data_IF_230955142068
#
_entry.id   IF_230955142068
#
_cell.length_a   1.000
_cell.length_b   1.000
_cell.length_c   1.000
_cell.angle_alpha   90.00
_cell.angle_beta   90.00
_cell.angle_gamma   90.00
#
_symmetry.space_group_name_H-M   'P 1'
#
loop_
_entity.id
_entity.type
_entity.pdbx_description
1 polymer ?
#
# COMPACT_ATOMS: atom_id res chain seq x y z
N UNK A 1 10.73 4.58 2.06
CA UNK A 1 10.12 3.54 2.08
C UNK A 1 10.75 2.58 3.21
N UNK A 2 10.07 2.00 4.47
CA UNK A 2 9.95 1.82 5.59
C UNK A 2 9.17 0.15 5.84
N UNK A 3 9.58 -0.54 6.87
CA UNK A 3 8.28 -1.71 7.50
C UNK A 3 8.05 -0.13 8.34
N UNK A 4 6.90 -1.38 9.03
CA UNK A 4 5.97 -0.68 10.32
C UNK A 4 5.65 -2.15 11.52
N UNK A 5 6.53 -1.75 12.11
CA UNK A 5 6.55 -3.07 13.31
C UNK A 5 5.65 -2.65 14.41
N UNK A 6 5.33 -1.20 14.64
CA UNK A 6 4.27 -0.96 16.15
C UNK A 6 3.37 -0.97 15.38
N UNK A 7 2.21 -1.41 16.67
CA UNK A 7 0.79 -0.70 16.66
C UNK A 7 0.63 0.37 16.23
N UNK A 8 -0.57 0.89 15.11
CA UNK A 8 -0.88 2.16 14.54
C UNK A 8 -2.02 2.41 14.58
N UNK A 9 -2.84 3.36 14.39
CA UNK A 9 -3.92 4.06 14.08
C UNK A 9 -3.98 4.24 12.50
N UNK A 10 -4.78 3.78 11.88
CA UNK A 10 -5.30 4.78 10.36
C UNK A 10 -5.73 5.50 10.32
N UNK A 11 -5.22 7.06 9.76
CA UNK A 11 -6.23 8.37 9.91
C UNK A 11 -6.94 8.49 8.53
N UNK A 12 -6.60 9.46 8.28
CA UNK A 12 -7.66 10.13 6.52
C UNK A 12 -5.91 9.53 5.42
N UNK A 13 -6.98 9.05 4.29
CA UNK A 13 -6.85 8.79 3.23
C UNK A 13 -6.63 10.58 2.56
N UNK A 14 -5.33 10.34 1.77
CA UNK A 14 -5.22 11.42 0.81
C UNK A 14 -5.02 10.95 -0.62
N UNK A 15 -5.42 12.02 -1.56
CA UNK A 15 -5.36 11.96 -2.87
C UNK A 15 -4.40 11.53 -3.82
N UNK A 16 -4.49 10.52 -4.30
CA UNK A 16 -3.52 10.01 -5.50
C UNK A 16 -3.91 10.22 -6.95
N UNK A 17 -3.09 10.74 -7.93
CA UNK A 17 -3.64 11.21 -9.15
C UNK A 17 -3.95 9.81 -9.80
N UNK A 18 -3.28 8.65 -9.79
CA UNK A 18 -3.42 7.99 -11.15
C UNK A 18 -3.21 6.27 -9.73
N UNK A 19 -3.62 5.38 -9.55
CA UNK A 19 -3.92 4.68 -8.77
C UNK A 19 -3.74 3.01 -9.35
N UNK A 20 -3.60 3.04 -10.89
CA UNK A 20 -2.89 1.84 -11.63
C UNK A 20 -2.65 1.43 -12.81
N UNK A 21 -1.65 0.99 -12.76
CA UNK A 21 -0.30 1.02 -14.27
C UNK A 21 -0.93 -0.50 -14.98
N UNK A 22 -0.40 -0.54 -15.74
CA UNK A 22 -0.41 -1.70 -16.94
C UNK A 22 1.12 -1.97 -17.87
N UNK A 23 1.41 -2.88 -17.85
CA UNK A 23 2.40 -3.34 -18.97
C UNK A 23 3.88 -2.63 -18.64
N UNK A 24 3.87 -2.20 -19.79
CA UNK A 24 4.77 -0.81 -19.61
C UNK A 24 4.93 0.14 -18.97
N UNK A 25 3.76 0.85 -18.73
CA UNK A 25 3.91 1.89 -17.42
C UNK A 25 4.91 1.52 -16.17
N UNK A 26 4.48 0.40 -15.66
CA UNK A 26 5.32 -0.49 -14.70
C UNK A 26 6.63 -0.29 -14.69
N UNK A 27 7.43 -0.20 -15.63
CA UNK A 27 8.68 -0.39 -15.94
C UNK A 27 9.15 1.07 -16.40
N UNK A 28 10.73 1.03 -15.47
CA UNK A 28 11.55 0.72 -14.53
C UNK A 28 10.85 0.95 -13.31
N UNK A 29 10.00 1.79 -13.12
CA UNK A 29 9.40 2.04 -11.87
C UNK A 29 8.11 2.74 -12.10
N UNK A 30 7.24 2.95 -10.84
CA UNK A 30 6.06 3.66 -10.82
C UNK A 30 6.36 4.59 -9.72
N UNK A 31 6.08 5.96 -9.92
CA UNK A 31 5.92 7.00 -9.10
C UNK A 31 4.57 7.41 -8.88
N UNK A 32 4.30 7.56 -7.47
CA UNK A 32 3.02 7.79 -6.73
C UNK A 32 2.97 9.53 -6.20
N UNK A 33 2.51 10.24 -6.41
CA UNK A 33 2.18 11.66 -6.06
C UNK A 33 1.20 11.58 -4.95
N UNK A 34 1.59 12.24 -3.90
CA UNK A 34 0.38 12.57 -2.71
C UNK A 34 0.39 14.21 -2.26
N UNK A 35 -0.40 14.73 -1.95
CA UNK A 35 -0.33 16.26 -0.96
C UNK A 35 -0.40 15.57 0.48
N UNK A 36 0.24 15.96 1.38
CA UNK A 36 0.17 15.91 2.44
C UNK A 36 -1.17 16.65 3.09
N UNK A 37 -1.69 16.05 4.05
CA UNK A 37 -2.89 16.18 4.55
C UNK A 37 -2.61 17.42 6.04
N UNK A 38 -1.18 17.52 6.58
CA UNK A 38 -1.17 18.50 7.34
C UNK A 38 -0.10 19.55 6.87
N UNK A 39 0.41 19.73 5.98
CA UNK A 39 1.68 20.67 5.08
C UNK A 39 1.02 21.39 3.98
N UNK A 40 0.72 20.35 3.71
CA UNK A 40 0.01 20.68 2.02
C UNK A 40 1.37 20.49 0.53
N UNK A 41 2.65 19.67 1.55
CA UNK A 41 3.50 19.70 0.99
C UNK A 41 3.50 18.12 -0.51
N UNK A 42 3.70 18.64 -1.73
CA UNK A 42 4.17 17.33 -3.03
C UNK A 42 4.62 16.52 -2.64
N UNK A 43 4.12 14.84 -2.35
CA UNK A 43 5.64 14.08 -1.81
C UNK A 43 5.18 13.16 -3.29
N UNK A 44 6.54 12.17 -3.36
CA UNK A 44 6.27 11.14 -4.25
C UNK A 44 7.03 10.23 -3.75
N UNK A 45 6.46 8.93 -4.29
CA UNK A 45 6.98 7.41 -3.46
C UNK A 45 7.39 6.92 -5.16
N UNK A 46 8.37 6.14 -5.03
CA UNK A 46 8.87 5.18 -6.08
C UNK A 46 8.82 3.76 -5.96
N UNK A 47 7.59 3.14 -6.66
CA UNK A 47 7.24 1.54 -6.70
C UNK A 47 8.55 1.02 -7.67
N UNK A 48 9.45 0.15 -7.39
CA UNK A 48 10.31 -0.79 -8.53
C UNK A 48 9.54 -1.92 -8.03
N UNK A 49 9.20 -2.41 -8.81
CA UNK A 49 8.47 -3.83 -9.27
C UNK A 49 9.73 -5.13 -8.67
N UNK A 50 9.29 -5.92 -7.80
CA UNK A 50 10.44 -6.94 -7.33
C UNK A 50 11.05 -6.30 -6.14
N UNK A 51 11.27 -5.24 -5.95
CA UNK A 51 12.37 -4.73 -4.48
C UNK A 51 11.51 -3.76 -3.69
N UNK A 52 10.74 -3.12 -4.12
CA UNK A 52 9.78 -1.96 -3.15
C UNK A 52 8.76 -2.62 -2.77
N UNK A 53 8.43 -2.50 -1.13
CA UNK A 53 7.82 -2.96 -0.38
C UNK A 53 7.76 -4.07 0.41
N UNK A 54 6.37 -4.69 1.44
CA UNK A 54 6.74 -5.17 2.53
C UNK A 54 5.91 -5.95 2.32
N UNK A 55 5.45 -7.28 2.78
CA UNK A 55 4.77 -8.25 2.51
C UNK A 55 3.19 -8.10 3.66
N UNK A 56 2.10 -7.96 3.01
CA UNK A 56 1.03 -7.30 3.50
C UNK A 56 0.68 -7.58 4.92
N UNK A 57 1.01 -9.00 5.20
CA UNK A 57 0.72 -10.43 6.02
C UNK A 57 1.61 -9.97 7.16
N UNK A 58 2.55 -9.68 7.28
CA UNK A 58 3.59 -8.98 8.03
C UNK A 58 2.64 -8.19 9.19
N UNK A 59 1.84 -6.98 8.47
CA UNK A 59 0.79 -5.66 9.37
C UNK A 59 -0.22 -6.85 10.16
N UNK A 60 -0.52 -7.86 9.65
CA UNK A 60 -1.76 -8.20 10.53
C UNK A 60 -1.19 -9.69 11.35
N UNK A 61 -0.83 -10.23 10.48
CA UNK A 61 -0.28 -11.49 11.36
C UNK A 61 1.12 -11.99 12.02
N UNK A 62 2.23 -11.35 11.68
CA UNK A 62 3.17 -11.57 12.34
C UNK A 62 3.56 -9.99 13.34
N UNK A 63 3.45 -9.10 13.13
CA UNK A 63 4.02 -7.84 13.67
C UNK A 63 2.62 -7.21 14.51
N UNK A 64 1.25 -7.26 14.39
CA UNK A 64 0.12 -7.13 14.83
C UNK A 64 0.01 -5.41 14.59
N UNK A 65 0.47 -4.86 13.82
CA UNK A 65 0.39 -3.39 13.80
C UNK A 65 -1.02 -2.84 13.43
N UNK A 66 -2.26 -3.33 12.37
CA UNK A 66 -3.15 -3.19 12.50
C UNK A 66 -4.02 -4.66 12.18
N UNK A 67 -5.24 -4.98 13.05
CA UNK A 67 -6.37 -6.15 12.79
C UNK A 67 -6.33 -6.32 11.19
N UNK A 68 -6.51 -7.39 11.35
CA UNK A 68 -7.30 -7.78 9.48
C UNK A 68 -8.75 -7.00 9.30
N UNK A 69 -9.70 -6.61 10.69
CA UNK A 69 -10.81 -5.61 10.61
C UNK A 69 -10.74 -4.55 10.26
N UNK A 70 -9.38 -3.68 10.59
CA UNK A 70 -8.98 -2.59 10.43
C UNK A 70 -8.85 -2.47 9.06
N UNK A 71 -7.75 -3.01 8.72
CA UNK A 71 -7.54 -3.10 7.13
C UNK A 71 -8.55 -3.21 6.14
N UNK A 72 -9.39 -3.96 6.40
CA UNK A 72 -10.76 -4.18 5.66
C UNK A 72 -12.27 -2.49 5.72
N UNK A 73 -12.13 -2.26 7.00
CA UNK A 73 -12.74 -1.11 7.05
C UNK A 73 -12.22 -0.16 6.75
N UNK A 74 -10.89 0.36 6.91
CA UNK A 74 -10.19 1.17 6.32
C UNK A 74 -10.40 1.25 4.33
N UNK A 75 -10.40 -0.45 3.75
CA UNK A 75 -10.30 -0.76 2.59
C UNK A 75 -8.88 -0.01 2.34
N UNK A 76 -8.07 -0.50 3.24
CA UNK A 76 -6.29 -0.79 2.45
C UNK A 76 -6.27 -2.37 1.34
N UNK A 77 -7.16 -3.24 2.31
CA UNK A 77 -7.69 -4.38 1.72
C UNK A 77 -8.61 -4.47 1.39
N UNK A 78 -9.09 -5.96 0.49
CA UNK A 78 -10.15 -6.59 0.62
C UNK A 78 -10.06 -8.14 0.99
N UNK A 79 -11.33 -8.84 0.76
CA UNK A 79 -10.98 -10.16 1.23
C UNK A 79 -10.83 -10.89 -0.12
N UNK A 80 -9.53 -12.17 -0.56
CA UNK A 80 -8.70 -12.53 -1.32
C UNK A 80 -10.00 -13.31 -1.93
N UNK A 81 -10.43 -13.58 -3.30
CA UNK A 81 -11.42 -14.70 -3.45
C UNK A 81 -10.59 -15.99 -3.67
N UNK A 82 -11.39 -16.59 -3.50
CA UNK A 82 -10.81 -18.11 -3.58
C UNK A 82 -9.95 -18.87 -3.77
N UNK A 83 -10.46 -18.37 -5.28
CA UNK A 83 -9.32 -19.23 -6.38
C UNK A 83 -8.12 -18.38 -6.43
N UNK A 84 -7.81 -17.32 -5.71
CA UNK A 84 -6.76 -16.53 -5.54
C UNK A 84 -5.81 -16.36 -3.71
N UNK A 85 -6.63 -17.50 -3.24
CA UNK A 85 -6.27 -17.36 -1.57
C UNK A 85 -4.99 -17.94 -0.90
N UNK A 86 -4.12 -18.95 -2.48
CA UNK A 86 -2.69 -18.89 -2.11
C UNK A 86 -1.94 -17.66 -2.05
N UNK A 87 -2.73 -16.80 -2.92
CA UNK A 87 -1.77 -15.16 -2.43
C UNK A 87 -1.86 -14.26 -0.97
N UNK A 88 -2.79 -14.75 -0.06
CA UNK A 88 -3.28 -14.45 1.18
C UNK A 88 -4.68 -13.95 1.10
N UNK A 89 -4.77 -14.17 2.79
CA UNK A 89 -6.07 -13.93 2.82
C UNK A 89 -6.89 -12.59 2.19
N UNK A 90 -6.08 -11.47 2.37
CA UNK A 90 -6.21 -10.05 2.51
C UNK A 90 -5.49 -9.75 1.25
N UNK A 91 -5.65 -9.24 -0.50
CA UNK A 91 -5.11 -8.22 -1.16
C UNK A 91 -6.20 -7.12 -1.44
N UNK A 92 -4.81 -6.46 -2.49
CA UNK A 92 -5.48 -5.64 -3.67
C UNK A 92 -5.69 -6.26 -4.86
N UNK A 93 -6.87 -6.13 -5.66
CA UNK A 93 -7.16 -6.86 -6.77
C UNK A 93 -6.83 -8.21 -6.77
N UNK A 94 -6.48 -9.09 -5.62
CA UNK A 94 -6.63 -10.48 -5.72
C UNK A 94 -5.16 -11.24 -6.37
N UNK A 95 -4.00 -9.92 -6.13
CA UNK A 95 -2.97 -10.17 -6.34
C UNK A 95 -1.87 -10.25 -5.47
N UNK A 96 -0.53 -10.34 -5.18
CA UNK A 96 0.27 -10.29 -4.25
C UNK A 96 0.88 -8.54 -4.09
N UNK A 97 0.32 -8.60 -3.10
CA UNK A 97 0.26 -7.37 -1.82
C UNK A 97 1.06 -7.05 -0.68
N UNK A 98 2.00 -5.87 -0.87
CA UNK A 98 2.29 -4.91 -0.67
C UNK A 98 2.07 -4.00 0.31
N UNK A 99 2.79 -3.43 1.37
CA UNK A 99 2.75 -2.00 1.70
C UNK A 99 4.54 -1.41 2.34
N UNK A 100 4.12 -0.15 2.65
CA UNK A 100 5.35 0.21 2.64
C UNK A 100 4.81 1.55 3.61
N UNK A 101 5.51 2.34 4.36
CA UNK A 101 5.73 2.98 5.20
C UNK A 101 6.86 4.73 4.77
N UNK A 102 5.86 5.36 4.70
CA UNK A 102 7.14 6.88 4.18
C UNK A 102 6.42 8.10 4.57
N UNK A 103 7.12 8.95 4.97
CA UNK A 103 7.11 10.48 5.76
C UNK A 103 6.79 11.74 4.98
N UNK A 104 5.98 12.14 4.95
CA UNK A 104 6.21 14.06 4.41
C UNK A 104 7.35 14.70 4.47
N UNK A 105 8.09 14.67 3.48
CA UNK A 105 9.59 15.88 3.73
C UNK A 105 9.78 16.43 4.11
N UNK A 106 8.29 17.32 4.63
CA UNK A 106 8.27 19.04 4.83
C UNK A 106 7.92 18.88 6.51
N UNK A 107 6.83 17.90 6.83
CA UNK A 107 6.53 18.22 8.12
C UNK A 107 7.17 16.51 9.17
N UNK A 108 7.11 15.70 8.33
CA UNK A 108 7.66 14.51 8.48
C UNK A 108 6.13 13.70 8.75
N UNK A 109 5.02 14.09 8.72
CA UNK A 109 3.70 13.33 9.04
C UNK A 109 4.08 12.29 8.48
N UNK A 110 3.64 10.69 8.97
CA UNK A 110 3.73 9.14 8.97
C UNK A 110 2.72 8.90 7.95
N UNK A 111 3.07 8.10 6.61
CA UNK A 111 2.05 7.53 6.03
C UNK A 111 2.06 5.67 5.60
N UNK A 112 0.82 5.17 5.47
CA UNK A 112 1.17 3.98 4.94
C UNK A 112 0.25 3.78 3.57
N UNK A 113 1.17 3.14 2.67
CA UNK A 113 0.86 3.09 1.41
C UNK A 113 0.64 1.22 1.01
N UNK A 114 -0.17 1.13 0.06
CA UNK A 114 -0.93 -0.26 0.60
C UNK A 114 -0.69 -0.89 -1.77
N UNK A 115 -0.49 -1.43 -1.81
CA UNK A 115 0.03 -1.46 -3.44
C UNK A 115 0.05 -3.20 -3.42
N UNK A 116 -0.59 -3.97 -4.88
CA UNK A 116 -0.64 -5.34 -5.67
C UNK A 116 0.26 -5.22 -6.93
N UNK A 117 1.32 -6.31 -7.00
CA UNK A 117 1.61 -6.16 -8.74
C UNK A 117 1.28 -7.97 -8.82
N UNK A 118 1.33 -8.01 -10.39
CA UNK A 118 1.40 -9.25 -10.61
C UNK A 118 0.85 -9.40 -11.90
N UNK A 119 0.84 -10.57 -12.15
CA UNK A 119 0.40 -10.75 -13.22
C UNK A 119 -1.17 -11.58 -13.71
N UNK A 120 -2.36 -10.75 -14.22
CA UNK A 120 -3.56 -10.29 -13.54
C UNK A 120 -4.24 -11.82 -14.61
N UNK A 121 -3.53 -11.78 -16.16
CA UNK A 121 -4.05 -12.84 -16.94
C UNK A 121 -2.89 -12.82 -18.24
N UNK A 122 -2.54 -13.50 -18.94
CA UNK A 122 -1.42 -13.74 -19.77
C UNK A 122 -1.27 -12.54 -20.78
N UNK A 123 -0.29 -12.02 -20.36
CA UNK A 123 0.16 -10.46 -21.21
C UNK A 123 -0.83 -9.73 -20.52
N UNK A 124 -1.06 -9.50 -19.06
CA UNK A 124 -1.31 -8.25 -18.27
C UNK A 124 -1.21 -8.67 -17.07
N UNK A 125 0.06 -7.68 -17.28
CA UNK A 125 0.62 -7.31 -15.61
C UNK A 125 0.27 -6.05 -15.08
N UNK A 126 -0.16 -6.08 -14.05
CA UNK A 126 -0.97 -4.45 -13.38
C UNK A 126 -0.32 -4.77 -12.18
N UNK A 127 -0.49 -2.65 -11.40
CA UNK A 127 -0.16 -2.82 -10.26
C UNK A 127 -1.00 -1.51 -9.72
N UNK A 128 -1.74 -2.27 -8.76
CA UNK A 128 -2.57 -1.03 -8.28
C UNK A 128 -2.80 -0.55 -7.01
N UNK A 129 -2.34 0.79 -6.44
CA UNK A 129 -1.98 1.37 -5.53
C UNK A 129 -3.87 1.19 -4.78
N UNK A 130 -4.25 0.65 -3.59
CA UNK A 130 -5.45 0.99 -2.96
C UNK A 130 -5.81 2.42 -2.27
N UNK A 131 -4.47 2.99 -1.92
CA UNK A 131 -4.49 3.93 -1.23
C UNK A 131 -3.44 4.30 -0.71
N UNK A 132 -3.13 5.37 -0.19
CA UNK A 132 -2.34 6.37 1.05
C UNK A 132 -3.07 6.89 1.84
N UNK A 133 -2.67 6.50 3.38
CA UNK A 133 -3.37 6.89 4.44
C UNK A 133 -1.98 7.27 5.36
N UNK A 134 -2.67 8.80 6.24
CA UNK A 134 -1.85 9.00 7.71
C UNK A 134 -1.94 8.19 8.31
N UNK A 135 -0.73 8.04 9.36
CA UNK A 135 -1.37 7.17 10.37
C UNK A 135 -0.33 7.76 11.46
N UNK A 136 -1.15 7.08 13.02
CA UNK A 136 -0.20 7.63 14.01
C UNK A 136 0.01 6.25 15.02
N UNK A 137 1.01 6.11 15.69
CA UNK A 137 1.69 5.35 16.25
C UNK A 137 1.07 5.18 17.96
N UNK A 138 0.66 3.93 18.41
CA UNK A 138 -0.26 3.66 19.35
C UNK A 138 0.96 3.46 20.05
N UNK A 139 0.70 4.46 22.00
CA UNK A 139 1.42 4.11 22.68
C UNK A 139 0.78 2.86 23.39
#
# INVERSE_FOLDING_TARGET
MYSISKKITIGKQVSIAKNSFINNEIYPFVEIGFSCCNCGHENSVIIKPYESGFPIFQIYDEDKVLSKNELLESKLVSETNYNANYLGELTVNNLATLYFGTDCSSCHLKYIGVFSFGEKQPGLEILTVSGIWNYKEIE
#
